data_IF_600752632611
#
_entry.id   IF_600752632611
#
_cell.length_a   1.000
_cell.length_b   1.000
_cell.length_c   1.000
_cell.angle_alpha   90.00
_cell.angle_beta   90.00
_cell.angle_gamma   90.00
#
_symmetry.space_group_name_H-M   'P 1'
#
loop_
_entity.id
_entity.type
_entity.pdbx_description
1 polymer ?
#
# COMPACT_ATOMS: atom_id res chain seq x y z
N UNK A 1 55.46 26.17 -13.57
CA UNK A 1 55.22 24.86 -14.12
C UNK A 1 55.63 24.12 -13.05
N UNK A 2 54.65 23.21 -12.37
CA UNK A 2 53.45 23.07 -12.71
C UNK A 2 53.08 21.58 -12.60
N UNK A 3 53.18 20.82 -11.23
CA UNK A 3 52.74 19.17 -11.64
C UNK A 3 52.01 18.36 -10.52
N UNK A 4 51.60 19.23 -9.28
CA UNK A 4 51.61 18.57 -7.95
C UNK A 4 49.99 18.87 -7.36
N UNK A 5 49.01 19.55 -8.29
CA UNK A 5 48.08 20.38 -7.60
C UNK A 5 46.31 19.73 -7.90
N UNK A 6 46.37 18.90 -8.75
CA UNK A 6 45.25 17.62 -9.50
C UNK A 6 44.41 16.28 -8.62
N UNK A 7 45.59 16.07 -7.33
CA UNK A 7 44.83 14.99 -6.74
C UNK A 7 43.88 14.75 -6.06
N UNK A 8 43.14 16.39 -5.42
CA UNK A 8 42.05 16.10 -4.86
C UNK A 8 41.27 16.70 -5.01
N UNK A 9 40.57 16.84 -6.05
CA UNK A 9 39.25 17.06 -6.68
C UNK A 9 38.09 16.45 -5.77
N UNK A 10 37.77 16.51 -4.84
CA UNK A 10 36.60 15.71 -3.85
C UNK A 10 35.82 16.05 -4.53
N UNK A 11 35.26 15.21 -5.45
CA UNK A 11 33.57 15.05 -5.66
C UNK A 11 32.60 15.24 -5.03
N UNK A 12 32.36 16.39 -4.18
CA UNK A 12 31.08 17.02 -4.22
C UNK A 12 30.07 16.04 -4.75
N UNK A 13 29.96 14.75 -4.08
CA UNK A 13 28.98 13.92 -4.34
C UNK A 13 27.75 14.57 -3.87
N UNK A 14 26.71 15.07 -4.72
CA UNK A 14 25.70 16.14 -4.55
C UNK A 14 24.52 15.28 -3.64
N UNK A 15 24.49 15.48 -2.42
CA UNK A 15 23.88 14.86 -1.54
C UNK A 15 22.05 14.60 -2.18
N UNK A 16 22.01 13.08 -2.33
CA UNK A 16 20.99 12.64 -3.34
C UNK A 16 19.53 13.94 -2.30
N UNK A 17 18.72 14.44 -3.76
CA UNK A 17 17.95 15.74 -3.13
C UNK A 17 16.43 14.79 -2.74
N UNK A 18 16.60 15.20 -1.54
CA UNK A 18 15.70 14.17 -0.71
C UNK A 18 14.16 14.61 -1.48
N UNK A 19 13.43 13.54 -2.53
CA UNK A 19 12.24 14.03 -3.11
C UNK A 19 11.12 13.81 -1.75
N UNK A 20 10.04 14.77 -1.82
CA UNK A 20 9.52 15.23 -0.87
C UNK A 20 8.43 13.93 -1.40
N UNK A 21 8.12 12.91 0.32
CA UNK A 21 7.20 12.05 -0.34
C UNK A 21 5.65 12.86 -0.25
N UNK A 22 4.46 11.64 -1.24
CA UNK A 22 2.99 11.63 -1.01
C UNK A 22 3.08 10.59 -1.29
N UNK A 23 1.61 10.12 -1.16
CA UNK A 23 1.00 9.00 -1.14
C UNK A 23 1.28 7.99 -1.82
N UNK A 24 1.23 8.53 -3.08
CA UNK A 24 1.57 7.76 -4.64
C UNK A 24 3.31 7.84 -4.63
N UNK A 25 3.75 8.29 -3.89
CA UNK A 25 5.39 7.92 -3.88
C UNK A 25 6.44 7.27 -2.84
N UNK A 26 5.54 6.91 -2.11
CA UNK A 26 6.02 6.09 -0.87
C UNK A 26 7.04 5.23 -1.28
N UNK A 27 7.96 4.79 -0.59
CA UNK A 27 9.19 4.04 -0.68
C UNK A 27 8.94 3.00 0.59
N UNK A 28 9.43 1.49 0.89
CA UNK A 28 10.02 0.75 1.49
C UNK A 28 10.60 1.63 2.30
N UNK A 29 11.00 1.36 3.95
CA UNK A 29 11.97 2.03 4.45
C UNK A 29 11.52 3.59 4.82
N UNK A 30 10.61 3.94 4.06
CA UNK A 30 9.87 5.54 4.73
C UNK A 30 9.28 5.63 6.22
N UNK A 31 8.58 6.66 6.54
CA UNK A 31 8.28 6.13 7.64
C UNK A 31 6.66 6.77 7.60
N UNK A 32 5.68 6.59 7.98
CA UNK A 32 4.09 6.59 7.73
C UNK A 32 3.53 7.46 9.63
N UNK A 33 3.67 8.38 10.02
CA UNK A 33 2.77 8.79 11.05
C UNK A 33 1.33 8.45 10.94
N UNK A 34 0.54 8.05 11.21
CA UNK A 34 -0.86 7.72 11.82
C UNK A 34 -1.76 6.95 12.67
N UNK A 35 -2.17 7.92 13.16
CA UNK A 35 -3.14 7.95 14.54
C UNK A 35 -1.96 8.06 16.14
N UNK A 36 -0.87 9.12 15.61
CA UNK A 36 0.32 9.04 16.22
C UNK A 36 0.50 7.81 16.46
N UNK A 37 0.84 6.67 15.62
CA UNK A 37 1.74 5.93 15.74
C UNK A 37 2.66 5.88 14.31
N UNK A 38 4.04 5.83 14.95
CA UNK A 38 5.01 5.66 13.42
C UNK A 38 5.23 4.49 13.27
N UNK A 39 4.85 3.80 11.84
CA UNK A 39 4.92 2.98 11.40
C UNK A 39 6.04 2.73 10.43
N UNK A 40 6.89 1.65 10.37
CA UNK A 40 7.85 1.85 9.04
C UNK A 40 7.18 1.12 7.77
N UNK A 41 7.46 1.66 6.98
CA UNK A 41 7.25 0.84 5.65
C UNK A 41 7.78 0.02 5.04
N UNK A 42 7.32 -1.62 5.44
CA UNK A 42 8.40 -2.85 5.13
C UNK A 42 7.80 -3.37 3.72
N UNK A 43 6.72 -3.27 2.84
CA UNK A 43 6.20 -3.55 2.07
C UNK A 43 5.27 -2.74 1.31
N UNK A 44 5.59 -2.78 0.13
CA UNK A 44 5.03 -2.00 -1.21
C UNK A 44 4.32 -3.47 -1.93
N UNK A 45 3.43 -2.53 -2.50
CA UNK A 45 2.46 -3.78 -3.45
C UNK A 45 1.97 -2.62 -4.49
N UNK A 46 2.48 -2.34 -6.07
CA UNK A 46 1.76 -1.74 -6.80
C UNK A 46 0.71 -2.73 -8.00
N UNK A 47 -0.37 -2.40 -7.39
CA UNK A 47 -1.16 -3.15 -8.58
C UNK A 47 -1.56 -2.30 -10.27
N UNK A 48 -1.69 -3.22 -11.27
CA UNK A 48 -2.15 -2.98 -12.46
C UNK A 48 -3.26 -3.10 -12.99
N UNK A 49 -4.39 -2.92 -13.41
CA UNK A 49 -5.66 -3.51 -13.96
C UNK A 49 -5.57 -2.47 -15.51
N UNK A 50 -5.50 -2.70 -16.37
CA UNK A 50 -5.73 -1.90 -17.70
C UNK A 50 -4.77 -1.08 -17.33
N UNK A 51 -5.55 0.44 -17.60
CA UNK A 51 -4.78 1.73 -17.13
C UNK A 51 -4.51 2.42 -15.71
N UNK A 52 -5.36 1.62 -15.08
CA UNK A 52 -5.44 1.94 -13.88
C UNK A 52 -4.05 1.17 -12.72
N UNK A 53 -3.97 2.16 -11.55
CA UNK A 53 -2.40 1.40 -10.70
C UNK A 53 -3.16 2.15 -9.31
N UNK A 54 -3.01 1.37 -8.53
CA UNK A 54 -2.97 1.55 -7.11
C UNK A 54 -1.79 1.09 -6.17
N UNK A 55 -1.56 1.41 -5.23
CA UNK A 55 -0.73 1.27 -4.46
C UNK A 55 -1.17 0.63 -2.81
N UNK A 56 -0.46 -0.55 -2.66
CA UNK A 56 -1.03 -1.10 -0.78
C UNK A 56 0.49 -1.00 0.12
N UNK A 57 0.21 -0.35 1.35
CA UNK A 57 1.75 -0.39 1.67
C UNK A 57 1.75 -1.17 3.17
N UNK A 58 2.50 -1.88 2.82
CA UNK A 58 2.78 -2.43 4.76
C UNK A 58 3.50 -1.35 5.60
N UNK A 59 2.21 -1.09 6.71
CA UNK A 59 2.98 -0.52 7.54
C UNK A 59 3.26 -1.28 8.91
N UNK A 60 4.63 -1.27 9.65
CA UNK A 60 4.46 -2.12 10.68
C UNK A 60 5.30 -0.89 12.07
N UNK A 61 4.53 -1.52 13.11
CA UNK A 61 4.97 -0.82 14.27
C UNK A 61 5.24 -2.05 15.62
N UNK A 62 5.96 -2.55 15.68
CA UNK A 62 5.82 -3.46 16.51
C UNK A 62 6.16 -5.27 15.70
N UNK A 63 4.77 -5.78 16.05
CA UNK A 63 3.99 -6.72 15.92
C UNK A 63 2.59 -6.51 15.10
N UNK A 64 2.14 -5.48 15.13
CA UNK A 64 1.26 -4.32 14.92
C UNK A 64 1.35 -4.15 13.35
N UNK A 65 0.44 -4.73 12.45
CA UNK A 65 0.48 -4.45 10.93
C UNK A 65 -0.78 -3.87 10.23
N UNK A 66 -0.57 -2.69 9.98
CA UNK A 66 -2.16 -2.27 9.35
C UNK A 66 -1.22 -1.95 7.55
N UNK A 67 -2.23 -1.84 6.18
CA UNK A 67 -2.30 -1.79 4.95
C UNK A 67 -2.60 0.03 4.97
N UNK A 68 -1.85 0.62 4.49
CA UNK A 68 -2.47 1.80 3.68
C UNK A 68 -2.30 1.30 2.13
N UNK A 69 -3.97 1.44 1.37
CA UNK A 69 -4.10 2.04 0.35
C UNK A 69 -3.66 3.37 -0.21
N UNK A 70 -3.45 3.82 -1.22
CA UNK A 70 -3.70 5.09 -2.10
C UNK A 70 -3.78 4.84 -3.49
N UNK A 71 -4.73 5.66 -4.21
CA UNK A 71 -4.66 5.65 -5.93
C UNK A 71 -5.06 7.47 -6.40
N UNK A 72 -4.83 7.62 -7.64
CA UNK A 72 -5.64 8.96 -8.26
C UNK A 72 -6.41 8.33 -9.13
N UNK A 73 -7.92 8.28 -8.71
CA UNK A 73 -8.43 8.35 -10.23
C UNK A 73 -9.68 9.95 -10.09
N UNK A 74 -10.48 10.42 -9.78
CA UNK A 74 -10.70 11.52 -9.85
C UNK A 74 -9.94 12.38 -8.80
N UNK A 75 -9.93 12.08 -7.82
CA UNK A 75 -9.33 12.65 -6.36
C UNK A 75 -8.30 11.51 -5.77
N UNK A 76 -7.62 11.95 -4.93
CA UNK A 76 -6.43 11.22 -3.99
C UNK A 76 -7.44 10.44 -3.19
N UNK A 77 -7.33 9.17 -3.15
CA UNK A 77 -8.46 8.00 -2.38
C UNK A 77 -7.49 7.44 -1.73
N UNK A 78 -7.57 7.56 -0.36
CA UNK A 78 -6.74 6.70 0.80
C UNK A 78 -7.57 6.09 1.54
N UNK A 79 -6.88 4.49 1.82
CA UNK A 79 -7.68 4.04 3.12
C UNK A 79 -6.49 3.19 3.81
N UNK A 80 -6.69 2.99 5.53
CA UNK A 80 -6.52 2.16 6.22
C UNK A 80 -7.04 0.62 6.43
N UNK A 81 -6.10 -0.57 6.04
CA UNK A 81 -6.95 -1.67 6.53
C UNK A 81 -6.04 -2.96 7.47
N UNK A 82 -6.87 -3.56 7.79
CA UNK A 82 -6.44 -4.36 8.72
C UNK A 82 -6.77 -5.87 8.11
N UNK A 83 -5.68 -6.98 7.98
CA UNK A 83 -5.93 -8.49 7.70
C UNK A 83 -6.98 -9.34 8.65
N UNK A 84 -8.19 -9.60 8.48
CA UNK A 84 -9.12 -10.41 9.36
C UNK A 84 -9.36 -11.74 8.65
N UNK A 85 -9.52 -12.47 9.85
CA UNK A 85 -9.77 -13.78 9.57
C UNK A 85 -11.37 -14.39 8.93
N UNK A 86 -11.75 -14.01 8.00
CA UNK A 86 -13.27 -14.06 7.15
C UNK A 86 -12.75 -15.18 6.18
N UNK A 87 -13.40 -16.45 6.02
CA UNK A 87 -13.25 -17.55 5.30
C UNK A 87 -14.11 -17.17 3.62
N UNK A 88 -13.29 -16.79 2.60
CA UNK A 88 -13.33 -16.63 1.57
C UNK A 88 -13.05 -17.51 0.66
N UNK A 89 -13.74 -17.88 -0.85
CA UNK A 89 -13.20 -18.78 -1.81
C UNK A 89 -14.16 -17.95 -3.29
N UNK A 90 -12.95 -18.57 -4.24
CA UNK A 90 -13.37 -18.28 -5.80
C UNK A 90 -14.62 -18.95 -5.78
N UNK A 91 -15.77 -18.29 -6.96
CA UNK A 91 -15.76 -16.81 -7.16
C UNK A 91 -16.44 -15.89 -6.02
N UNK A 92 -15.98 -15.02 -6.50
CA UNK A 92 -15.85 -13.88 -4.83
C UNK A 92 -17.29 -13.61 -4.90
N UNK A 93 -17.91 -13.94 -3.75
CA UNK A 93 -19.77 -14.04 -3.24
C UNK A 93 -20.22 -12.40 -3.38
N UNK A 94 -21.49 -12.22 -3.67
CA UNK A 94 -22.19 -10.96 -3.84
C UNK A 94 -22.37 -10.29 -2.62
N UNK A 95 -21.91 -11.09 -1.50
CA UNK A 95 -22.75 -10.39 -0.29
C UNK A 95 -21.62 -11.15 0.75
N UNK A 96 -21.12 -10.58 1.64
CA UNK A 96 -20.42 -10.88 2.90
C UNK A 96 -20.99 -10.62 4.17
N UNK A 97 -20.46 -11.36 5.29
CA UNK A 97 -20.96 -11.21 6.71
C UNK A 97 -19.50 -10.52 7.28
N UNK A 98 -19.79 -9.30 7.72
CA UNK A 98 -17.97 -9.39 9.10
C UNK A 98 -18.59 -9.02 10.49
N UNK A 99 -18.36 -9.51 11.72
CA UNK A 99 -18.53 -8.57 12.34
C UNK A 99 -20.18 -7.80 12.96
N UNK A 100 -21.14 -8.52 12.41
CA UNK A 100 -22.57 -8.20 12.21
C UNK A 100 -23.12 -7.12 11.13
N UNK A 101 -21.89 -6.63 10.34
CA UNK A 101 -22.19 -5.81 9.34
C UNK A 101 -22.55 -6.72 7.96
N UNK A 102 -23.35 -5.76 7.11
CA UNK A 102 -23.52 -6.88 5.94
C UNK A 102 -22.70 -5.76 4.77
N UNK A 103 -21.99 -6.68 3.86
CA UNK A 103 -21.29 -6.26 2.72
C UNK A 103 -21.45 -6.62 1.19
N UNK A 104 -21.61 -5.36 1.00
CA UNK A 104 -21.89 -5.89 -0.72
C UNK A 104 -20.76 -5.64 -1.86
N UNK A 105 -20.39 -6.38 -2.60
CA UNK A 105 -19.71 -6.32 -3.59
C UNK A 105 -20.09 -5.10 -4.92
N UNK A 106 -18.76 -4.35 -4.51
CA UNK A 106 -19.02 -2.64 -5.24
C UNK A 106 -17.75 -3.27 -6.98
N UNK A 107 -16.65 -3.77 -6.57
CA UNK A 107 -15.83 -4.14 -7.82
C UNK A 107 -15.11 -5.23 -7.62
N UNK A 108 -14.85 -6.06 -9.04
CA UNK A 108 -13.53 -7.13 -8.90
C UNK A 108 -13.16 -6.96 -10.23
N UNK A 109 -11.98 -7.53 -9.96
CA UNK A 109 -10.82 -7.34 -11.50
C UNK A 109 -9.93 -8.24 -11.10
N UNK A 110 -8.63 -7.91 -12.07
CA UNK A 110 -7.48 -9.26 -11.79
C UNK A 110 -6.61 -8.08 -12.13
N UNK A 111 -5.55 -7.62 -11.03
CA UNK A 111 -4.34 -7.10 -11.37
C UNK A 111 -3.27 -7.47 -11.74
N UNK A 112 -2.39 -7.45 -12.24
CA UNK A 112 -0.72 -7.53 -12.25
C UNK A 112 -0.09 -7.01 -11.19
N UNK A 113 0.81 -7.30 -10.43
CA UNK A 113 1.06 -6.49 -9.11
C UNK A 113 2.81 -6.54 -9.33
N UNK A 114 3.69 -5.65 -8.82
CA UNK A 114 4.76 -5.39 -8.67
C UNK A 114 5.17 -5.34 -7.30
N UNK A 115 5.74 -5.94 -6.57
CA UNK A 115 5.73 -6.58 -4.87
C UNK A 115 7.56 -5.87 -4.55
N UNK A 116 7.63 -5.34 -3.43
CA UNK A 116 8.92 -4.31 -2.73
C UNK A 116 8.94 -5.23 -1.31
N UNK A 117 10.49 -4.96 -0.59
CA UNK A 117 9.94 -4.97 0.74
C UNK A 117 9.56 -6.44 0.81
N UNK A 118 8.68 -6.72 2.01
CA UNK A 118 8.46 -8.02 2.50
C UNK A 118 7.26 -8.54 1.33
N UNK A 119 6.91 -8.09 0.76
CA UNK A 119 6.00 -8.33 -1.13
C UNK A 119 6.77 -8.68 -1.96
N UNK A 120 8.17 -8.94 -1.69
CA UNK A 120 8.75 -9.22 -2.90
C UNK A 120 8.23 -10.77 -3.17
N UNK A 121 7.74 -11.55 -2.47
CA UNK A 121 7.56 -13.14 -2.85
C UNK A 121 6.49 -12.96 -4.32
N UNK A 122 5.60 -12.07 -4.14
CA UNK A 122 4.16 -11.53 -5.31
C UNK A 122 4.97 -10.83 -6.21
N UNK A 123 6.41 -10.22 -6.60
CA UNK A 123 6.70 -10.03 -7.69
C UNK A 123 6.22 -10.40 -8.73
N UNK A 124 5.64 -9.83 -9.68
CA UNK A 124 5.24 -10.35 -11.61
C UNK A 124 4.47 -11.49 -11.16
N UNK A 125 3.59 -11.57 -10.13
CA UNK A 125 2.21 -12.19 -10.32
C UNK A 125 1.00 -11.30 -10.64
N UNK A 126 0.10 -12.31 -10.84
CA UNK A 126 -1.46 -11.79 -10.96
C UNK A 126 -2.53 -11.91 -9.89
N UNK A 127 -3.05 -11.34 -8.60
CA UNK A 127 -4.03 -11.27 -8.15
C UNK A 127 -5.06 -11.01 -8.51
N UNK A 128 -6.64 -11.66 -8.12
CA UNK A 128 -8.01 -11.78 -8.57
C UNK A 128 -8.25 -11.08 -7.19
N UNK A 129 -8.76 -9.39 -7.11
CA UNK A 129 -9.41 -9.06 -6.37
C UNK A 129 -10.57 -8.49 -6.40
N UNK A 130 -11.62 -8.30 -5.23
CA UNK A 130 -12.92 -7.56 -4.82
C UNK A 130 -13.17 -6.69 -3.79
N UNK A 131 -13.46 -5.56 -4.23
CA UNK A 131 -13.99 -4.72 -3.30
C UNK A 131 -15.29 -4.73 -2.59
N UNK A 132 -15.83 -4.75 -1.49
CA UNK A 132 -16.97 -4.15 -0.92
C UNK A 132 -17.15 -3.68 0.20
N UNK A 133 -18.43 -3.06 -0.25
CA UNK A 133 -19.01 -1.55 0.87
C UNK A 133 -20.35 -2.29 1.74
N UNK A 134 -19.53 -1.55 3.11
CA UNK A 134 -21.23 -1.97 4.04
C UNK A 134 -22.45 -1.22 3.65
N UNK A 135 -23.35 -1.95 4.33
CA UNK A 135 -24.94 -1.10 4.44
C UNK A 135 -24.76 0.71 4.43
N UNK A 136 -23.82 1.03 5.69
CA UNK A 136 -23.83 2.04 5.63
C UNK A 136 -22.74 3.09 5.07
N UNK A 137 -21.75 2.89 3.73
CA UNK A 137 -20.92 2.92 3.01
C UNK A 137 -19.50 3.83 3.87
N UNK A 138 -19.38 3.10 5.09
CA UNK A 138 -18.48 3.70 6.01
C UNK A 138 -17.51 2.70 6.17
N UNK A 139 -17.46 1.19 5.61
CA UNK A 139 -16.18 0.50 6.42
C UNK A 139 -16.35 -0.33 4.41
N UNK A 140 -15.28 -0.83 4.26
CA UNK A 140 -14.82 -1.85 3.48
C UNK A 140 -13.97 -2.92 3.69
N UNK A 141 -14.67 -3.93 2.58
CA UNK A 141 -13.82 -5.37 2.44
C UNK A 141 -12.95 -5.59 1.33
N UNK A 142 -11.50 -5.70 1.66
CA UNK A 142 -10.46 -5.71 0.65
C UNK A 142 -10.24 -7.15 0.04
N UNK A 143 -10.51 -7.91 -0.69
CA UNK A 143 -10.48 -8.96 -1.15
C UNK A 143 -9.25 -9.69 -2.32
N UNK A 144 -7.81 -10.08 -1.78
CA UNK A 144 -7.07 -10.22 -3.19
C UNK A 144 -6.99 -12.32 -3.09
N UNK A 145 -6.99 -12.35 -3.93
CA UNK A 145 -6.69 -13.72 -4.33
C UNK A 145 -5.29 -14.08 -4.59
N UNK A 146 -4.62 -14.84 -3.88
CA UNK A 146 -3.18 -15.11 -4.27
C UNK A 146 -2.67 -17.15 -4.16
N UNK A 147 -3.24 -17.33 -5.14
CA UNK A 147 -3.89 -18.71 -5.60
C UNK A 147 -4.55 -19.63 -5.11
N UNK A 148 -4.37 -20.34 -4.07
CA UNK A 148 -4.70 -21.58 -3.32
C UNK A 148 -5.32 -20.32 -2.33
N UNK A 149 -5.19 -19.36 -1.62
CA UNK A 149 -5.49 -18.52 -0.64
C UNK A 149 -6.16 -17.11 -1.01
N UNK A 150 -7.50 -16.48 -0.07
CA UNK A 150 -8.14 -15.43 -0.31
C UNK A 150 -7.50 -14.94 0.68
N UNK A 151 -7.16 -13.61 1.03
CA UNK A 151 -6.66 -13.06 2.22
C UNK A 151 -7.63 -11.85 1.88
N UNK A 152 -8.34 -11.29 3.27
CA UNK A 152 -9.95 -10.12 3.26
C UNK A 152 -8.78 -9.22 4.31
N UNK A 153 -8.88 -8.31 4.23
CA UNK A 153 -8.71 -7.14 4.85
C UNK A 153 -10.14 -6.15 4.94
N UNK A 154 -10.18 -6.00 6.60
CA UNK A 154 -11.14 -4.49 6.65
C UNK A 154 -10.68 -3.13 6.68
N UNK A 155 -11.00 -2.30 6.10
CA UNK A 155 -10.37 -0.93 6.20
C UNK A 155 -11.80 0.22 6.37
N UNK A 156 -11.35 1.49 5.95
CA UNK A 156 -12.25 2.82 5.85
C UNK A 156 -11.28 3.76 5.64
N UNK A 157 -11.82 4.97 4.78
CA UNK A 157 -11.29 5.84 4.30
C UNK A 157 -10.71 7.03 5.40
N UNK A 158 -9.02 7.25 4.95
CA UNK A 158 -8.89 8.42 5.45
C UNK A 158 -8.20 9.88 4.25
N UNK A 159 -8.28 11.00 4.75
CA UNK A 159 -7.98 12.09 4.71
C UNK A 159 -6.21 11.94 4.53
N UNK A 160 -5.84 12.65 3.52
CA UNK A 160 -4.01 13.04 3.31
C UNK A 160 -3.79 13.54 4.79
N UNK A 161 -4.42 14.38 4.89
CA UNK A 161 -3.82 15.41 6.06
C UNK A 161 -3.84 14.11 7.53
N UNK A 162 -4.38 13.23 7.73
CA UNK A 162 -4.22 12.33 8.75
C UNK A 162 -2.77 11.83 8.76
N UNK A 163 -2.51 11.63 7.51
CA UNK A 163 -0.98 10.89 7.42
C UNK A 163 0.32 11.86 7.59
N UNK A 164 1.36 11.74 8.13
CA UNK A 164 3.05 12.72 7.82
C UNK A 164 3.91 11.50 6.99
N UNK A 165 4.22 11.33 6.02
CA UNK A 165 5.55 10.80 5.65
C UNK A 165 6.49 11.07 5.56
N UNK A 166 7.67 10.38 6.28
CA UNK A 166 8.59 11.25 6.26
C UNK A 166 10.15 10.25 5.73
N UNK A 167 10.57 10.74 4.66
CA UNK A 167 11.40 9.97 3.71
C UNK A 167 12.48 8.99 4.48
N UNK A 168 12.61 7.68 4.61
CA UNK A 168 13.66 6.73 4.96
C UNK A 168 15.15 7.30 4.44
N UNK A 169 16.14 7.33 5.23
CA UNK A 169 17.52 7.61 5.03
C UNK A 169 17.81 6.24 3.90
N UNK A 170 18.54 6.55 2.91
CA UNK A 170 19.27 5.04 2.51
C UNK A 170 20.45 4.97 2.82
#
# INVERSE_FOLDING_TARGET
>A
MGFFSRLFSKSEKQAPEVKERTPLNIQVGDIVTYDLVDYEVVGKITYRDGGYEWFSYQLLEGDQTKWLAAEMDDELELGVYETVKLPVSLPFPKKLEYEGQTFFKDEEGEARVTGEGRSKNINGRTSRYAEYISEDEETYLSLESWGSEVEVSVGYDIEAYEIKILAGSK
#
